data_IF_043471904248
#
_entry.id   IF_043471904248
#
_cell.length_a   1.000
_cell.length_b   1.000
_cell.length_c   1.000
_cell.angle_alpha   90.00
_cell.angle_beta   90.00
_cell.angle_gamma   90.00
#
_symmetry.space_group_name_H-M   'P 1'
#
loop_
_entity.id
_entity.type
_entity.pdbx_description
1 polymer ?
#
# COMPACT_ATOMS: atom_id res chain seq x y z
N UNK A 1 72.22 -58.74 9.55
CA UNK A 1 70.57 -59.12 9.18
C UNK A 1 69.97 -57.82 8.48
N UNK A 2 69.97 -57.81 7.24
CA UNK A 2 69.18 -56.73 6.81
C UNK A 2 67.51 -56.99 6.96
N UNK A 3 67.03 -55.93 6.70
CA UNK A 3 65.77 -55.61 6.24
C UNK A 3 65.66 -53.84 5.96
N UNK A 4 64.96 -53.57 4.69
CA UNK A 4 64.62 -52.75 4.09
C UNK A 4 63.83 -51.58 4.12
N UNK A 5 63.97 -50.71 4.23
CA UNK A 5 62.57 -49.53 3.47
C UNK A 5 60.79 -49.61 3.33
N UNK A 6 60.49 -48.57 4.20
CA UNK A 6 59.53 -47.93 3.14
C UNK A 6 59.52 -46.42 4.36
N UNK A 7 59.96 -44.99 3.72
CA UNK A 7 59.46 -44.02 2.63
C UNK A 7 58.09 -43.71 2.84
N UNK A 8 58.58 -42.42 3.80
CA UNK A 8 57.59 -41.34 3.57
C UNK A 8 57.79 -39.85 3.66
N UNK A 9 58.92 -39.49 2.56
CA UNK A 9 59.25 -38.41 2.58
C UNK A 9 59.52 -37.96 1.32
N UNK A 10 58.25 -37.37 0.51
CA UNK A 10 58.96 -36.64 -0.73
C UNK A 10 57.67 -35.55 -0.71
N UNK A 11 58.39 -34.07 -0.40
CA UNK A 11 58.79 -33.05 -1.10
C UNK A 11 57.44 -32.17 -1.50
N UNK A 12 57.93 -30.80 -0.66
CA UNK A 12 57.49 -29.95 -1.38
C UNK A 12 58.33 -29.64 -2.55
N UNK A 13 57.24 -29.62 -3.31
CA UNK A 13 57.77 -29.01 -5.08
C UNK A 13 56.80 -27.83 -5.00
N UNK A 14 57.11 -26.60 -5.24
CA UNK A 14 56.39 -25.14 -5.78
C UNK A 14 56.92 -25.74 -7.08
N UNK A 15 54.80 -25.26 -7.56
CA UNK A 15 55.21 -24.69 -9.25
C UNK A 15 54.15 -23.67 -9.66
N UNK A 16 54.84 -22.74 -9.97
CA UNK A 16 53.89 -21.80 -10.51
C UNK A 16 53.46 -22.18 -11.84
N UNK A 17 52.47 -22.59 -12.21
CA UNK A 17 51.79 -22.94 -13.84
C UNK A 17 50.81 -22.03 -13.73
N UNK A 18 50.39 -21.23 -14.10
CA UNK A 18 49.07 -20.75 -15.58
C UNK A 18 48.94 -21.32 -16.38
N UNK A 19 47.25 -21.97 -16.10
CA UNK A 19 46.45 -21.77 -17.14
C UNK A 19 44.82 -22.60 -16.70
N UNK A 20 43.75 -21.70 -17.54
CA UNK A 20 42.78 -22.63 -17.23
C UNK A 20 41.93 -21.80 -16.79
N UNK A 21 41.33 -21.18 -16.43
CA UNK A 21 40.16 -19.84 -16.15
C UNK A 21 39.32 -20.54 -17.88
N UNK A 22 38.15 -21.66 -17.85
CA UNK A 22 38.02 -22.20 -19.22
C UNK A 22 36.36 -22.62 -18.78
N UNK A 23 36.05 -23.27 -17.66
CA UNK A 23 35.07 -23.94 -17.44
C UNK A 23 33.72 -23.57 -16.76
N UNK A 24 33.66 -21.92 -16.52
CA UNK A 24 32.50 -21.72 -16.00
C UNK A 24 31.21 -20.75 -17.03
N UNK A 25 31.54 -21.13 -18.60
CA UNK A 25 30.88 -20.13 -19.40
C UNK A 25 29.87 -21.32 -19.83
N UNK A 26 30.22 -22.67 -19.63
CA UNK A 26 29.42 -23.41 -20.00
C UNK A 26 27.98 -23.53 -19.73
N UNK A 27 27.96 -23.77 -18.03
CA UNK A 27 27.07 -24.14 -17.46
C UNK A 27 26.34 -22.61 -16.84
N UNK A 28 26.83 -21.52 -17.30
CA UNK A 28 26.04 -20.32 -17.28
C UNK A 28 25.08 -19.37 -18.39
N UNK A 29 25.72 -20.11 -19.30
CA UNK A 29 25.22 -19.86 -21.29
C UNK A 29 23.57 -21.21 -21.01
N UNK A 30 23.77 -22.15 -20.16
CA UNK A 30 22.44 -22.66 -19.87
C UNK A 30 21.28 -22.50 -19.35
N UNK A 31 22.61 -21.89 -17.93
CA UNK A 31 21.04 -21.14 -17.07
C UNK A 31 20.71 -19.90 -17.29
N UNK A 32 21.83 -19.32 -18.18
CA UNK A 32 21.01 -18.20 -18.80
C UNK A 32 20.16 -17.99 -19.64
N UNK A 33 20.18 -19.03 -20.51
CA UNK A 33 18.78 -19.59 -21.89
C UNK A 33 17.78 -20.17 -21.24
N UNK A 34 18.08 -21.04 -19.84
CA UNK A 34 16.68 -21.80 -19.31
C UNK A 34 15.85 -20.12 -18.82
N UNK A 35 16.61 -19.40 -17.92
CA UNK A 35 15.92 -18.42 -17.64
C UNK A 35 15.52 -17.60 -18.73
N UNK A 36 15.86 -17.46 -19.58
CA UNK A 36 15.25 -16.66 -20.54
C UNK A 36 14.26 -16.83 -21.02
N UNK A 37 14.12 -18.35 -20.97
CA UNK A 37 13.44 -18.93 -21.57
C UNK A 37 11.77 -19.52 -20.80
N UNK A 38 11.72 -19.53 -19.46
CA UNK A 38 11.54 -19.03 -18.32
C UNK A 38 10.45 -17.56 -18.59
N UNK A 39 11.40 -16.87 -18.27
CA UNK A 39 10.97 -15.39 -18.59
C UNK A 39 10.02 -15.50 -19.45
N UNK A 40 10.25 -15.49 -21.05
CA UNK A 40 9.33 -14.98 -22.04
C UNK A 40 8.56 -15.85 -22.00
N UNK A 41 8.13 -17.25 -21.34
CA UNK A 41 6.91 -18.32 -21.26
C UNK A 41 5.65 -17.44 -20.34
N UNK A 42 7.10 -16.99 -19.13
CA UNK A 42 6.08 -15.92 -18.39
C UNK A 42 5.66 -14.59 -18.72
N UNK A 43 6.55 -13.77 -19.17
CA UNK A 43 6.11 -12.66 -19.90
C UNK A 43 4.68 -12.93 -21.11
N UNK A 44 5.01 -13.93 -22.10
CA UNK A 44 3.84 -14.50 -22.70
C UNK A 44 2.57 -14.75 -22.31
N UNK A 45 2.70 -15.36 -20.87
CA UNK A 45 1.23 -15.53 -20.31
C UNK A 45 1.00 -14.42 -19.49
N UNK A 46 1.30 -13.49 -19.07
CA UNK A 46 1.36 -12.99 -18.12
C UNK A 46 0.82 -11.43 -19.22
N UNK A 47 0.99 -11.44 -20.62
CA UNK A 47 0.58 -10.72 -21.92
C UNK A 47 -0.55 -10.78 -22.00
N UNK A 48 -0.77 -11.95 -22.01
CA UNK A 48 -2.15 -12.69 -21.42
C UNK A 48 -3.26 -12.39 -20.48
N UNK A 49 -2.87 -12.35 -19.76
CA UNK A 49 -3.21 -11.83 -18.06
C UNK A 49 -4.27 -10.80 -18.43
N UNK A 50 -3.13 -9.76 -18.69
CA UNK A 50 -3.75 -8.18 -18.65
C UNK A 50 -5.02 -8.06 -19.42
N UNK A 51 -5.33 -9.17 -20.26
CA UNK A 51 -6.69 -9.34 -21.28
C UNK A 51 -7.36 -9.84 -20.62
N UNK A 52 -7.26 -10.88 -19.68
CA UNK A 52 -8.02 -12.05 -18.70
C UNK A 52 -8.31 -11.14 -17.61
N UNK A 53 -7.25 -10.11 -16.99
CA UNK A 53 -7.83 -9.27 -15.60
C UNK A 53 -8.33 -8.00 -16.40
N UNK A 54 -8.54 -7.33 -17.35
CA UNK A 54 -8.99 -6.43 -18.06
C UNK A 54 -10.46 -6.85 -18.25
N UNK A 55 -10.96 -8.37 -18.59
CA UNK A 55 -12.30 -8.42 -18.78
C UNK A 55 -12.42 -8.89 -17.76
N UNK A 56 -12.17 -9.32 -16.46
CA UNK A 56 -12.56 -9.54 -15.65
C UNK A 56 -12.89 -8.75 -14.69
N UNK A 57 -11.88 -7.92 -14.72
CA UNK A 57 -12.73 -6.36 -13.80
C UNK A 57 -13.67 -5.57 -14.64
N UNK A 58 -13.41 -5.68 -15.88
CA UNK A 58 -14.62 -5.32 -16.62
C UNK A 58 -16.44 -5.45 -16.29
N UNK A 59 -16.55 -7.04 -16.39
CA UNK A 59 -17.29 -7.57 -15.84
C UNK A 59 -17.73 -7.66 -14.89
N UNK A 60 -16.82 -8.04 -13.49
CA UNK A 60 -17.14 -7.82 -12.47
C UNK A 60 -16.91 -5.98 -12.17
N UNK A 61 -17.22 -5.19 -12.17
CA UNK A 61 -17.17 -3.57 -11.61
C UNK A 61 -18.16 -3.41 -11.01
N UNK A 62 -19.93 -4.27 -11.32
CA UNK A 62 -21.24 -3.49 -10.61
C UNK A 62 -20.66 -4.48 -9.09
N UNK A 63 -20.47 -5.77 -9.07
CA UNK A 63 -20.22 -6.32 -7.67
C UNK A 63 -19.22 -6.20 -7.26
N UNK A 64 -18.10 -5.69 -7.84
CA UNK A 64 -16.26 -5.46 -7.06
C UNK A 64 -16.92 -3.84 -6.61
N UNK A 65 -17.44 -3.43 -6.77
CA UNK A 65 -18.16 -1.80 -6.17
C UNK A 65 -18.78 -2.55 -5.68
N UNK A 66 -19.79 -3.06 -5.48
CA UNK A 66 -21.01 -3.23 -4.33
C UNK A 66 -20.23 -3.91 -3.19
N UNK A 67 -19.36 -4.73 -3.19
CA UNK A 67 -18.35 -5.60 -2.51
C UNK A 67 -17.13 -4.22 -1.71
N UNK A 68 -17.04 -3.60 -2.87
CA UNK A 68 -16.10 -2.94 -2.02
C UNK A 68 -16.23 -1.52 -1.25
N UNK A 69 -17.78 -1.23 -1.47
CA UNK A 69 -18.33 -0.40 -0.80
C UNK A 69 -18.54 -0.91 0.57
N UNK A 70 -19.39 -2.46 0.56
CA UNK A 70 -19.69 -2.80 2.18
C UNK A 70 -18.50 -3.33 2.56
N UNK A 71 -17.56 -3.69 1.95
CA UNK A 71 -16.47 -3.53 2.50
C UNK A 71 -15.09 -2.34 3.22
N UNK A 72 -15.57 -1.50 2.17
CA UNK A 72 -15.38 -0.27 2.30
C UNK A 72 -15.59 0.17 4.08
N UNK A 73 -17.39 -0.02 4.04
CA UNK A 73 -18.02 0.41 4.85
C UNK A 73 -17.72 -0.15 6.23
N UNK A 74 -17.83 -1.41 5.88
CA UNK A 74 -17.32 -2.26 7.69
C UNK A 74 -15.77 -1.70 8.01
N UNK A 75 -15.15 -2.03 7.17
CA UNK A 75 -13.41 -1.28 7.48
C UNK A 75 -13.83 -0.08 7.90
N UNK A 76 -14.66 1.01 7.49
CA UNK A 76 -14.55 2.26 8.28
C UNK A 76 -15.05 2.22 9.57
N UNK A 77 -16.08 1.56 9.73
CA UNK A 77 -16.79 1.06 10.75
C UNK A 77 -15.78 0.55 11.62
N UNK A 78 -14.93 -0.47 11.63
CA UNK A 78 -14.13 -1.64 12.14
C UNK A 78 -12.65 -0.11 12.48
N UNK A 79 -12.60 0.96 11.66
CA UNK A 79 -11.12 1.76 11.82
C UNK A 79 -11.73 2.82 12.83
N UNK A 80 -13.27 3.30 12.60
CA UNK A 80 -13.42 4.46 13.29
C UNK A 80 -13.75 3.27 15.01
N UNK A 81 -14.04 2.32 15.60
CA UNK A 81 -13.80 1.48 16.33
C UNK A 81 -12.71 1.11 16.83
N UNK A 82 -11.44 1.30 15.96
CA UNK A 82 -9.72 0.50 16.39
C UNK A 82 -9.71 2.48 17.21
N UNK A 83 -10.07 3.34 16.36
CA UNK A 83 -9.27 4.77 16.90
C UNK A 83 -10.48 4.93 17.76
N UNK A 84 -11.62 5.05 18.23
CA UNK A 84 -12.36 4.98 19.38
C UNK A 84 -11.64 4.24 20.78
N UNK A 85 -11.19 3.21 20.54
CA UNK A 85 -10.86 2.22 21.79
C UNK A 85 -9.11 2.45 21.56
N UNK A 86 -8.39 3.75 20.77
CA UNK A 86 -6.97 3.56 21.09
C UNK A 86 -6.79 4.91 21.74
N UNK A 87 -8.13 5.78 21.54
CA UNK A 87 -8.36 7.18 22.12
C UNK A 87 -8.62 6.88 23.57
N UNK A 88 -9.61 5.07 24.10
CA UNK A 88 -9.56 5.48 25.55
C UNK A 88 -8.57 4.86 25.68
N UNK A 89 -7.72 3.85 25.39
CA UNK A 89 -6.55 3.54 25.51
C UNK A 89 -4.99 4.79 25.96
N UNK A 90 -5.35 5.87 25.13
CA UNK A 90 -4.31 6.42 25.46
C UNK A 90 -5.21 7.26 26.48
N UNK A 91 -4.75 7.67 27.38
CA UNK A 91 -5.87 8.60 28.23
C UNK A 91 -5.44 10.28 28.05
N UNK A 92 -4.27 11.13 27.18
CA UNK A 92 -4.13 12.12 26.51
C UNK A 92 -4.72 12.26 25.55
N UNK A 93 -5.01 11.42 24.70
CA UNK A 93 -6.07 12.15 23.18
C UNK A 93 -6.98 12.66 23.92
N UNK A 94 -7.50 12.35 24.83
CA UNK A 94 -9.58 12.55 25.01
C UNK A 94 -9.04 14.46 25.24
N UNK A 95 -8.13 14.58 26.16
CA UNK A 95 -8.12 16.28 26.53
C UNK A 95 -7.54 17.18 25.37
N UNK A 96 -6.66 16.67 25.00
CA UNK A 96 -6.01 17.41 23.63
C UNK A 96 -7.12 16.81 22.43
N UNK A 97 -8.20 16.14 22.43
CA UNK A 97 -9.48 16.90 21.05
C UNK A 97 -10.02 17.61 21.95
N UNK A 98 -10.39 17.25 23.17
CA UNK A 98 -11.34 18.46 23.93
C UNK A 98 -10.48 19.86 23.75
N UNK A 99 -9.69 20.16 23.51
CA UNK A 99 -8.55 21.68 23.89
C UNK A 99 -8.85 22.02 21.94
N UNK A 100 -8.81 20.56 21.04
CA UNK A 100 -8.67 21.05 19.50
C UNK A 100 -10.08 21.64 19.29
N UNK A 101 -10.96 20.94 19.97
CA UNK A 101 -12.49 21.30 19.83
C UNK A 101 -13.20 22.62 20.64
N UNK A 102 -12.96 22.77 21.52
CA UNK A 102 -12.71 23.89 22.20
C UNK A 102 -12.03 25.25 21.31
N UNK A 103 -10.94 25.16 21.16
CA UNK A 103 -10.45 26.18 20.08
C UNK A 103 -10.71 26.49 18.73
N UNK A 104 -11.37 25.53 18.37
CA UNK A 104 -12.10 25.55 16.88
C UNK A 104 -13.28 26.00 16.95
N UNK A 105 -14.16 25.66 18.12
CA UNK A 105 -15.34 26.13 18.33
C UNK A 105 -15.02 27.76 18.87
N UNK A 106 -14.27 27.75 19.63
CA UNK A 106 -14.22 29.43 20.06
C UNK A 106 -13.93 30.27 18.78
N UNK A 107 -13.01 29.58 18.18
CA UNK A 107 -12.29 31.02 16.86
C UNK A 107 -13.81 30.65 15.99
N UNK A 108 -14.69 29.73 15.69
CA UNK A 108 -15.88 29.47 14.91
C UNK A 108 -16.91 30.38 15.50
N UNK A 109 -17.15 30.09 16.82
CA UNK A 109 -18.00 31.37 16.94
C UNK A 109 -17.76 32.70 17.65
N UNK A 110 -16.42 33.04 17.70
CA UNK A 110 -16.02 34.15 17.40
C UNK A 110 -15.91 34.97 15.67
N UNK A 111 -15.06 34.16 14.57
CA UNK A 111 -15.21 34.31 13.59
C UNK A 111 -16.31 34.18 13.02
N UNK A 112 -17.24 33.34 12.81
CA UNK A 112 -18.73 33.50 11.92
C UNK A 112 -19.96 34.02 13.00
N UNK A 113 -19.77 33.95 14.13
CA UNK A 113 -21.08 34.11 15.02
C UNK A 113 -21.31 35.69 15.48
N UNK A 114 -20.21 36.36 15.92
CA UNK A 114 -20.09 37.36 16.66
C UNK A 114 -19.86 38.42 15.82
N UNK A 115 -19.36 38.30 14.53
CA UNK A 115 -19.20 39.16 13.50
C UNK A 115 -20.53 39.33 12.68
N UNK A 116 -20.94 40.95 12.88
CA UNK A 116 -22.26 41.09 12.45
C UNK A 116 -22.66 40.63 11.01
N UNK A 117 -21.84 40.35 10.49
CA UNK A 117 -21.47 40.79 8.90
C UNK A 117 -21.71 39.46 8.35
N UNK A 118 -21.06 38.07 8.78
CA UNK A 118 -21.23 36.71 8.78
C UNK A 118 -22.33 36.24 9.23
N UNK A 119 -23.20 36.61 10.21
CA UNK A 119 -24.45 35.74 10.65
C UNK A 119 -25.44 36.03 9.73
N UNK A 120 -25.41 37.63 9.07
CA UNK A 120 -26.26 37.59 8.01
C UNK A 120 -26.57 37.43 6.63
N UNK A 121 -24.86 36.18 6.37
CA UNK A 121 -24.49 35.92 4.97
C UNK A 121 -24.79 34.35 5.68
N UNK A 122 -24.53 33.60 6.54
CA UNK A 122 -24.83 32.62 7.23
C UNK A 122 -26.05 32.18 6.82
N UNK A 123 -27.09 32.92 7.99
CA UNK A 123 -28.61 32.35 7.95
C UNK A 123 -29.02 32.72 6.56
N UNK A 124 -28.98 33.72 5.66
CA UNK A 124 -29.24 33.73 4.64
C UNK A 124 -28.82 32.35 3.89
N UNK A 125 -27.86 31.97 3.86
CA UNK A 125 -26.77 30.83 2.96
C UNK A 125 -27.69 29.46 3.47
N UNK A 126 -27.87 29.37 4.60
CA UNK A 126 -28.89 28.25 5.62
C UNK A 126 -30.07 27.84 5.28
N UNK A 127 -30.71 29.27 5.63
CA UNK A 127 -32.38 29.32 5.10
C UNK A 127 -32.38 28.70 3.35
N UNK A 128 -31.38 29.46 2.24
CA UNK A 128 -31.31 28.86 0.85
C UNK A 128 -31.19 27.27 1.18
N UNK A 129 -30.05 26.55 1.48
CA UNK A 129 -29.38 25.52 1.40
C UNK A 129 -30.42 24.55 2.25
N UNK A 130 -31.20 24.95 3.28
CA UNK A 130 -32.53 24.03 3.89
C UNK A 130 -33.76 24.46 2.69
N UNK A 131 -33.85 25.16 2.06
CA UNK A 131 -34.68 25.09 1.20
C UNK A 131 -34.66 24.40 0.30
N UNK A 132 -33.31 24.13 -0.19
CA UNK A 132 -32.72 23.45 -1.45
C UNK A 132 -33.32 22.02 -0.94
N UNK A 133 -32.66 21.34 0.34
CA UNK A 133 -32.59 19.99 0.85
C UNK A 133 -34.26 20.00 1.04
N UNK A 134 -35.15 20.53 1.44
CA UNK A 134 -35.92 20.36 1.73
C UNK A 134 -37.27 20.43 0.39
N UNK A 135 -36.64 20.98 -0.43
CA UNK A 135 -37.16 20.70 -2.12
C UNK A 135 -38.40 22.33 -2.12
N UNK A 136 -38.41 22.88 -1.62
CA UNK A 136 -38.96 24.36 -1.80
C UNK A 136 -38.76 25.51 -2.50
N UNK A 137 -37.20 25.32 -3.09
CA UNK A 137 -36.89 26.27 -3.87
C UNK A 137 -37.43 25.48 -5.25
N UNK A 138 -37.88 24.77 -5.63
CA UNK A 138 -38.88 24.48 -6.95
C UNK A 138 -39.98 24.40 -7.36
N UNK A 139 -40.41 25.24 -6.87
CA UNK A 139 -41.59 25.44 -7.05
C UNK A 139 -42.42 27.09 -7.75
N UNK A 140 -41.18 27.83 -8.46
CA UNK A 140 -41.11 28.65 -8.49
C UNK A 140 -40.57 28.64 -9.88
#
# INVERSE_FOLDING_TARGET
MATELKTDDSVFAEGSGSAANGANDTSTSETVEQVKRITAQVVDKLGDLDKYFGEFFREYKRPLIALGLFFGLFLSIKLTLAVLAAINDVPVLAPTFELIGLLYSGWFVYRYLLKASNRSELASEMDALKDQILGRASQL
#
